data_IF_358060179399
#
_entry.id   IF_358060179399
#
_cell.length_a   1.000
_cell.length_b   1.000
_cell.length_c   1.000
_cell.angle_alpha   90.00
_cell.angle_beta   90.00
_cell.angle_gamma   90.00
#
_symmetry.space_group_name_H-M   'P 1'
#
loop_
_entity.id
_entity.type
_entity.pdbx_description
1 polymer ?
#
# COMPACT_ATOMS: atom_id res chain seq x y z
N UNK A 1 -8.41 6.11 10.48
CA UNK A 1 -7.46 5.95 9.19
C UNK A 1 -7.31 7.20 8.97
N UNK A 2 -5.97 7.30 8.63
CA UNK A 2 -5.36 8.64 8.00
C UNK A 2 -4.95 8.12 6.58
N UNK A 3 -5.69 8.97 5.86
CA UNK A 3 -5.71 8.40 4.42
C UNK A 3 -4.17 8.87 3.58
N UNK A 4 -3.23 10.36 4.28
CA UNK A 4 -2.38 11.08 3.79
C UNK A 4 -1.69 11.43 4.90
N UNK A 5 -1.01 10.82 5.67
CA UNK A 5 -0.27 11.32 6.51
C UNK A 5 0.97 12.07 6.35
N UNK A 6 2.07 12.79 6.85
CA UNK A 6 2.93 13.46 6.37
C UNK A 6 3.66 13.02 6.98
N UNK A 7 3.66 12.24 8.37
CA UNK A 7 4.49 11.60 9.12
C UNK A 7 5.26 10.67 8.09
N UNK A 8 6.75 10.46 8.02
CA UNK A 8 7.18 9.20 7.12
C UNK A 8 8.00 8.33 8.26
N UNK A 9 8.26 6.83 7.91
CA UNK A 9 9.38 6.23 8.75
C UNK A 9 10.36 5.31 7.72
N UNK A 10 11.07 4.66 8.31
CA UNK A 10 12.30 4.04 8.18
C UNK A 10 12.37 2.76 7.76
N UNK A 11 13.09 1.84 7.14
CA UNK A 11 13.71 0.53 7.65
C UNK A 11 15.24 0.64 7.50
N UNK A 12 15.28 -0.44 8.64
CA UNK A 12 16.87 -0.47 8.83
C UNK A 12 17.26 -1.88 8.81
N UNK A 13 18.39 -3.03 7.86
CA UNK A 13 18.97 -4.29 7.82
C UNK A 13 19.40 -3.84 9.43
N UNK A 14 19.26 -4.86 10.43
CA UNK A 14 20.08 -4.59 11.99
C UNK A 14 21.30 -5.62 12.04
N UNK A 15 21.70 -6.24 10.43
CA UNK A 15 22.85 -6.76 10.25
C UNK A 15 22.87 -7.56 8.87
N UNK A 16 23.90 -8.23 8.29
CA UNK A 16 24.07 -8.81 7.09
C UNK A 16 23.43 -9.93 6.98
N UNK A 17 23.11 -10.74 7.98
CA UNK A 17 21.88 -12.10 8.19
C UNK A 17 20.77 -11.78 7.84
N UNK A 18 20.24 -11.97 6.61
CA UNK A 18 18.92 -12.04 6.50
C UNK A 18 17.80 -12.33 7.08
N UNK A 19 18.27 -13.89 8.03
CA UNK A 19 17.28 -13.95 9.16
C UNK A 19 17.08 -12.98 10.23
N UNK A 20 17.84 -12.38 10.34
CA UNK A 20 17.98 -11.12 11.08
C UNK A 20 16.65 -9.87 11.34
N UNK A 21 15.88 -9.98 12.38
CA UNK A 21 15.13 -9.16 12.25
C UNK A 21 15.06 -7.70 11.84
N UNK A 22 14.51 -7.09 10.83
CA UNK A 22 14.92 -5.90 10.71
C UNK A 22 14.32 -4.61 11.63
N UNK A 23 14.85 -3.30 11.94
CA UNK A 23 14.56 -2.24 12.86
C UNK A 23 13.34 -1.40 11.87
N UNK A 24 12.37 -1.29 12.58
CA UNK A 24 10.70 -0.65 11.87
C UNK A 24 11.09 0.57 12.71
N UNK A 25 11.06 1.45 11.96
CA UNK A 25 10.57 2.67 12.72
C UNK A 25 9.87 3.48 12.03
N UNK A 26 8.37 3.32 12.58
CA UNK A 26 6.75 3.91 11.78
C UNK A 26 7.06 5.46 11.87
N UNK A 27 7.74 6.26 12.46
CA UNK A 27 7.83 7.58 13.84
C UNK A 27 6.25 8.27 13.38
N UNK A 28 5.22 7.35 14.11
CA UNK A 28 3.99 8.04 13.75
C UNK A 28 3.91 9.71 14.33
N UNK A 29 2.98 10.25 14.02
CA UNK A 29 3.21 11.77 14.32
C UNK A 29 4.23 12.62 14.37
N UNK A 30 5.22 12.23 14.49
CA UNK A 30 6.48 12.79 13.85
C UNK A 30 6.18 14.57 13.17
N UNK A 31 5.35 14.37 12.56
CA UNK A 31 4.45 15.71 11.78
C UNK A 31 2.85 15.95 12.54
N UNK A 32 2.80 17.22 13.49
CA UNK A 32 2.09 17.32 14.33
C UNK A 32 0.62 17.16 13.75
N UNK A 33 0.68 17.83 12.88
CA UNK A 33 -0.53 17.57 11.66
C UNK A 33 -1.68 16.59 11.58
N UNK A 34 -0.38 15.15 11.57
CA UNK A 34 -1.54 14.23 11.37
C UNK A 34 -2.09 13.69 12.42
N UNK A 35 -1.43 14.21 13.84
CA UNK A 35 -2.18 13.93 15.45
C UNK A 35 -3.52 14.69 15.11
N UNK A 36 -3.16 16.34 14.94
CA UNK A 36 -4.45 17.24 14.49
C UNK A 36 -5.55 16.43 13.55
N UNK A 37 -5.79 15.85 12.63
CA UNK A 37 -6.33 15.73 11.77
C UNK A 37 -7.12 14.34 12.51
N UNK A 38 -6.74 13.30 13.02
CA UNK A 38 -7.07 12.42 13.96
C UNK A 38 -7.84 12.69 15.28
N UNK A 39 -7.51 13.78 15.83
CA UNK A 39 -8.32 14.93 17.11
C UNK A 39 -9.76 15.26 15.89
N UNK A 40 -9.75 15.89 14.85
CA UNK A 40 -10.98 16.24 13.76
C UNK A 40 -11.59 15.50 13.84
N UNK A 41 -10.85 13.97 13.37
CA UNK A 41 -11.62 12.49 13.34
C UNK A 41 -12.19 12.66 14.30
N UNK A 42 -11.62 12.31 15.34
CA UNK A 42 -12.70 11.77 16.81
C UNK A 42 -13.69 12.82 17.35
N UNK A 43 -13.83 13.92 17.10
CA UNK A 43 -14.67 15.15 17.21
C UNK A 43 -15.80 14.43 16.30
N UNK A 44 -15.36 14.73 15.05
CA UNK A 44 -16.27 14.04 13.98
C UNK A 44 -17.38 12.72 14.26
N UNK A 45 -16.38 12.09 14.90
CA UNK A 45 -17.05 10.23 14.93
C UNK A 45 -17.92 10.81 16.28
N UNK A 46 -17.75 11.90 16.90
CA UNK A 46 -18.58 12.00 18.22
C UNK A 46 -19.79 12.80 18.12
N UNK A 47 -19.49 13.83 17.20
CA UNK A 47 -20.78 14.28 16.65
C UNK A 47 -21.52 13.21 15.47
N UNK A 48 -21.38 12.44 14.99
CA UNK A 48 -21.94 11.68 13.75
C UNK A 48 -22.55 10.85 15.02
N UNK A 49 -22.28 10.41 15.79
CA UNK A 49 -22.49 9.25 16.76
C UNK A 49 -23.75 9.96 17.24
N UNK A 50 -24.19 11.48 18.04
CA UNK A 50 -24.71 11.81 18.52
C UNK A 50 -25.92 12.32 17.41
N UNK A 51 -26.03 12.17 16.55
CA UNK A 51 -27.69 12.07 15.82
C UNK A 51 -28.33 11.70 15.63
N UNK A 52 -29.36 11.66 15.49
CA UNK A 52 -31.11 11.02 15.75
C UNK A 52 -30.96 9.51 15.20
N UNK A 53 -30.14 9.60 13.89
CA UNK A 53 -30.20 8.41 13.02
C UNK A 53 -29.15 7.31 13.97
N UNK A 54 -28.20 7.71 14.57
CA UNK A 54 -27.50 6.62 15.34
C UNK A 54 -27.59 6.52 16.65
N UNK A 55 -28.03 7.51 17.22
CA UNK A 55 -28.89 7.40 18.73
C UNK A 55 -30.04 6.30 18.92
N UNK A 56 -31.19 6.36 17.58
CA UNK A 56 -31.83 5.69 17.71
C UNK A 56 -31.54 3.92 17.33
N UNK A 57 -30.67 3.89 17.11
CA UNK A 57 -30.03 2.37 16.87
C UNK A 57 -28.64 1.98 17.94
N UNK A 58 -28.77 3.00 19.24
CA UNK A 58 -27.77 2.88 20.44
C UNK A 58 -26.24 2.51 20.29
N UNK A 59 -26.17 3.53 18.78
CA UNK A 59 -24.91 3.79 18.46
C UNK A 59 -23.86 4.21 19.30
N UNK A 60 -22.75 3.86 20.10
CA UNK A 60 -21.72 4.67 21.22
C UNK A 60 -20.58 4.27 20.49
N UNK A 61 -19.72 5.27 21.20
CA UNK A 61 -18.19 5.40 20.98
C UNK A 61 -18.18 4.07 22.10
N UNK A 62 -16.76 3.64 21.69
CA UNK A 62 -16.29 2.52 22.66
C UNK A 62 -15.69 3.58 24.10
N UNK A 63 -16.46 2.45 24.65
CA UNK A 63 -15.65 2.99 26.31
C UNK A 63 -14.39 2.68 26.74
N UNK A 64 -13.59 3.87 26.69
CA UNK A 64 -12.15 4.37 27.29
C UNK A 64 -12.21 4.31 28.82
N UNK A 65 -13.48 4.40 29.97
CA UNK A 65 -13.04 4.41 31.03
C UNK A 65 -12.74 3.77 32.11
N UNK A 66 -11.98 2.56 31.36
CA UNK A 66 -11.18 1.35 32.35
C UNK A 66 -10.14 1.88 31.38
N UNK A 67 -9.69 2.58 30.56
CA UNK A 67 -7.86 2.61 30.04
C UNK A 67 -6.93 3.87 30.49
N UNK A 68 -6.24 3.90 30.02
CA UNK A 68 -5.10 4.77 30.82
C UNK A 68 -5.39 6.37 30.38
N UNK A 69 -6.09 6.32 29.34
CA UNK A 69 -6.41 7.60 28.88
C UNK A 69 -8.00 8.19 29.36
N UNK A 70 -8.28 8.01 30.83
CA UNK A 70 -9.91 7.97 30.87
C UNK A 70 -10.12 9.30 30.95
N UNK A 71 -11.42 9.55 30.28
CA UNK A 71 -11.77 11.64 30.63
C UNK A 71 -11.94 12.03 31.94
N UNK A 72 -11.90 11.50 33.06
CA UNK A 72 -12.03 11.83 34.28
C UNK A 72 -10.45 12.75 34.94
N UNK A 73 -9.37 12.35 34.03
CA UNK A 73 -7.93 12.76 33.95
C UNK A 73 -7.51 13.92 32.65
N UNK A 74 -8.96 14.32 32.25
CA UNK A 74 -8.32 15.78 31.41
C UNK A 74 -9.09 16.81 31.87
N UNK A 75 -8.41 17.70 31.95
CA UNK A 75 -9.32 19.19 31.69
C UNK A 75 -10.22 19.74 30.64
N UNK A 76 -9.34 19.16 29.54
CA UNK A 76 -10.51 19.45 27.74
C UNK A 76 -10.44 18.30 27.64
N UNK A 77 -11.06 18.30 26.31
CA UNK A 77 -11.84 16.88 25.63
C UNK A 77 -10.60 16.40 23.97
N UNK A 78 -9.81 17.94 23.92
CA UNK A 78 -8.64 17.84 23.34
C UNK A 78 -7.56 16.95 23.80
N UNK A 79 -7.02 17.45 24.73
CA UNK A 79 -5.87 16.58 25.63
C UNK A 79 -6.37 14.76 25.73
N UNK A 80 -7.82 14.54 26.49
CA UNK A 80 -8.34 13.39 26.41
C UNK A 80 -8.10 12.59 24.81
N UNK A 81 -8.86 13.17 23.87
CA UNK A 81 -7.82 12.94 22.63
C UNK A 81 -6.98 12.54 21.91
N UNK A 82 -6.24 13.58 22.57
CA UNK A 82 -4.37 13.19 21.94
C UNK A 82 -4.32 12.43 22.33
N UNK A 83 -4.44 11.98 24.18
CA UNK A 83 -3.97 10.42 24.79
C UNK A 83 -4.68 9.36 24.13
N UNK A 84 -5.98 9.58 23.68
CA UNK A 84 -6.29 8.09 22.47
C UNK A 84 -6.28 7.91 21.20
N UNK A 85 -5.52 9.29 20.93
CA UNK A 85 -4.91 8.99 19.01
C UNK A 85 -3.17 8.57 19.44
N UNK A 86 -2.88 8.77 20.35
CA UNK A 86 -1.53 8.05 20.75
C UNK A 86 -1.81 7.01 21.27
N UNK A 87 -2.07 6.48 22.28
CA UNK A 87 -2.71 5.36 22.48
C UNK A 87 -2.94 4.13 21.49
N UNK A 88 -4.12 4.53 20.79
CA UNK A 88 -4.71 3.56 20.35
C UNK A 88 -4.29 3.70 18.79
N UNK A 89 -3.52 4.90 18.24
CA UNK A 89 -3.21 4.15 16.63
C UNK A 89 -2.11 3.11 16.37
N UNK A 90 -2.56 2.70 15.72
CA UNK A 90 -1.90 1.23 15.08
C UNK A 90 -2.36 1.24 13.72
N UNK A 91 -1.09 0.44 13.05
CA UNK A 91 -0.70 0.34 11.65
C UNK A 91 -2.58 -0.28 11.32
N UNK A 92 -2.83 -0.09 9.78
CA UNK A 92 -3.83 -0.55 9.23
C UNK A 92 -3.34 -1.88 8.18
N UNK A 93 -1.74 -2.34 7.88
CA UNK A 93 -1.08 -2.99 7.03
C UNK A 93 -1.04 -2.60 6.16
N UNK A 94 -1.20 -0.57 5.52
CA UNK A 94 -0.61 -0.38 4.58
C UNK A 94 0.38 0.10 4.24
N UNK A 95 1.92 -0.21 4.70
CA UNK A 95 3.23 -0.27 4.24
C UNK A 95 3.41 0.42 2.71
N UNK A 96 4.31 1.20 2.20
CA UNK A 96 4.57 1.48 1.46
C UNK A 96 5.56 2.64 0.82
N UNK A 97 6.49 2.71 -0.15
CA UNK A 97 7.50 3.90 -0.36
C UNK A 97 8.78 3.71 0.10
N UNK A 98 9.31 2.50 0.45
CA UNK A 98 10.55 2.38 0.74
C UNK A 98 11.36 2.09 -0.31
N UNK A 99 11.16 1.55 -1.21
CA UNK A 99 12.03 2.16 -2.83
C UNK A 99 11.07 3.07 -3.91
N UNK A 100 10.99 4.09 -3.22
CA UNK A 100 10.41 4.91 -3.83
C UNK A 100 10.60 5.27 -5.73
N UNK A 101 9.50 5.42 -6.76
CA UNK A 101 9.62 4.93 -7.73
C UNK A 101 10.02 6.60 -7.81
N UNK A 102 10.78 7.38 -8.71
CA UNK A 102 11.11 8.73 -8.63
C UNK A 102 12.43 8.76 -9.91
N UNK A 103 12.67 9.88 -10.83
CA UNK A 103 13.60 10.51 -11.41
C UNK A 103 14.88 10.22 -11.04
N UNK A 104 16.16 9.78 -11.93
CA UNK A 104 17.12 9.68 -11.25
C UNK A 104 18.29 11.08 -10.08
N UNK A 105 17.50 11.85 -10.65
CA UNK A 105 17.88 13.47 -10.03
C UNK A 105 17.00 13.33 -8.24
N UNK A 106 15.94 12.39 -8.41
CA UNK A 106 15.10 12.61 -6.49
C UNK A 106 16.41 11.36 -5.65
N UNK A 107 17.21 12.28 -4.80
CA UNK A 107 17.99 11.24 -3.99
C UNK A 107 17.24 10.16 -2.80
N UNK A 108 16.03 10.13 -3.07
CA UNK A 108 14.98 9.35 -2.50
C UNK A 108 14.48 8.11 -3.22
N UNK A 109 15.04 8.38 -5.02
CA UNK A 109 14.73 7.07 -5.87
C UNK A 109 15.43 6.17 -5.98
N UNK A 110 14.58 4.45 -5.50
CA UNK A 110 15.31 3.68 -5.52
C UNK A 110 15.10 3.16 -7.50
N UNK A 111 13.35 3.42 -7.64
CA UNK A 111 13.30 2.58 -9.24
C UNK A 111 13.02 3.72 -10.41
N UNK A 112 12.86 3.54 -11.69
CA UNK A 112 12.80 4.45 -12.29
C UNK A 112 11.14 4.10 -13.12
N UNK A 113 10.74 5.08 -14.02
CA UNK A 113 8.96 4.77 -14.07
C UNK A 113 8.78 3.60 -15.00
N UNK A 114 10.10 2.54 -15.32
CA UNK A 114 10.10 0.86 -15.59
C UNK A 114 10.23 0.27 -14.79
N UNK A 115 10.21 0.86 -13.32
CA UNK A 115 10.11 0.26 -12.05
C UNK A 115 11.39 -1.08 -12.56
N UNK A 116 12.40 -0.33 -13.36
CA UNK A 116 14.48 -0.75 -13.01
C UNK A 116 14.89 -0.17 -12.13
N UNK A 117 15.73 -1.14 -10.92
CA UNK A 117 16.30 -0.44 -9.91
C UNK A 117 17.41 0.52 -10.89
N UNK A 118 17.49 1.69 -10.21
CA UNK A 118 18.54 2.71 -10.53
C UNK A 118 20.23 2.14 -10.35
N UNK A 119 20.86 2.25 -11.38
CA UNK A 119 22.35 1.81 -11.71
C UNK A 119 22.15 0.20 -11.35
N UNK A 120 21.23 -0.81 -11.48
CA UNK A 120 21.02 -2.05 -11.49
C UNK A 120 20.51 -2.97 -12.71
N UNK A 121 21.21 -3.25 -13.37
CA UNK A 121 21.05 -3.90 -14.49
C UNK A 121 20.26 -5.60 -14.03
N UNK A 122 18.85 -6.21 -14.85
CA UNK A 122 17.81 -7.18 -15.15
C UNK A 122 17.16 -6.76 -13.37
N UNK A 123 17.51 -5.89 -12.41
CA UNK A 123 16.48 -5.94 -11.47
C UNK A 123 15.48 -5.06 -11.35
N UNK A 124 14.28 -5.17 -11.12
CA UNK A 124 13.30 -4.65 -10.84
C UNK A 124 12.34 -4.66 -9.09
N UNK A 125 11.67 -3.80 -9.01
CA UNK A 125 10.64 -4.03 -7.70
C UNK A 125 9.45 -3.39 -8.22
N UNK A 126 8.91 -4.86 -7.23
CA UNK A 126 6.90 -4.78 -8.22
C UNK A 126 5.70 -4.84 -6.93
N UNK A 127 5.73 -3.96 -5.97
CA UNK A 127 5.13 -3.63 -4.65
C UNK A 127 4.74 -2.55 -4.38
N UNK A 128 4.47 -2.42 -3.10
CA UNK A 128 3.75 -1.00 -2.71
C UNK A 128 5.03 0.03 -2.52
N UNK A 129 6.00 -0.91 -2.29
CA UNK A 129 6.96 -0.02 -1.76
C UNK A 129 7.76 1.06 -2.86
N UNK A 130 6.89 0.62 -4.09
CA UNK A 130 7.83 1.98 -5.34
C UNK A 130 6.49 2.71 -5.03
N UNK A 131 5.61 2.97 -4.64
CA UNK A 131 4.78 4.08 -4.54
C UNK A 131 5.36 5.54 -3.57
N UNK A 132 5.41 6.75 -4.33
CA UNK A 132 5.95 7.72 -4.41
C UNK A 132 5.21 8.29 -3.11
N UNK A 133 3.92 8.47 -2.47
CA UNK A 133 3.41 8.78 -2.00
C UNK A 133 1.97 7.90 -1.50
N UNK A 134 1.74 7.09 -0.59
CA UNK A 134 0.69 6.65 -0.27
C UNK A 134 -0.65 6.82 -1.17
N UNK A 135 -1.38 5.71 -1.59
CA UNK A 135 -2.72 6.41 -2.05
C UNK A 135 -3.76 6.76 -1.10
N UNK A 136 -5.20 7.33 -1.67
CA UNK A 136 -5.88 7.28 -0.86
C UNK A 136 -7.12 6.00 -1.10
N UNK A 137 -6.78 5.79 0.09
CA UNK A 137 -7.55 4.01 0.20
C UNK A 137 -6.85 2.74 0.31
N UNK A 138 -7.18 1.90 0.58
CA UNK A 138 -6.73 0.31 0.53
C UNK A 138 -5.70 0.12 -0.37
N UNK A 139 -4.36 -0.30 -0.07
CA UNK A 139 -3.14 -0.34 -1.06
C UNK A 139 -3.30 -1.43 -1.69
N UNK A 140 -4.13 -2.64 -1.29
CA UNK A 140 -4.42 -3.70 -2.49
C UNK A 140 -4.57 -3.82 -3.76
N UNK A 141 -5.81 -2.99 -4.06
CA UNK A 141 -6.17 -2.30 -5.54
C UNK A 141 -5.21 -1.61 -6.22
N UNK A 142 -4.23 -0.62 -6.06
CA UNK A 142 -3.26 -0.36 -6.28
C UNK A 142 -1.89 -0.94 -6.39
N UNK A 143 -1.58 -1.86 -5.15
CA UNK A 143 -0.45 -3.07 -5.75
C UNK A 143 -0.83 -3.98 -7.01
N UNK A 144 -2.06 -4.23 -6.98
CA UNK A 144 -2.15 -5.30 -7.72
C UNK A 144 -2.62 -4.67 -9.40
N UNK A 145 -2.62 -3.29 -9.29
CA UNK A 145 -2.73 -2.68 -10.99
C UNK A 145 -1.20 -2.55 -10.82
N UNK A 146 -0.10 -2.61 -10.03
CA UNK A 146 1.20 -2.29 -10.22
C UNK A 146 1.42 -3.39 -11.08
N UNK A 147 1.29 -4.39 -10.34
CA UNK A 147 1.71 -5.82 -11.02
C UNK A 147 0.90 -6.11 -12.41
N UNK A 148 0.31 -5.72 -12.53
CA UNK A 148 -0.31 -5.51 -13.96
C UNK A 148 0.59 -4.80 -14.98
N UNK A 149 0.87 -3.59 -14.32
CA UNK A 149 1.45 -2.84 -14.90
C UNK A 149 2.94 -3.58 -15.26
N UNK A 150 3.67 -3.63 -14.59
CA UNK A 150 4.57 -4.64 -14.43
C UNK A 150 4.89 -5.78 -15.45
N UNK A 151 4.02 -6.29 -15.29
CA UNK A 151 3.80 -7.22 -16.34
C UNK A 151 3.73 -6.78 -18.03
N UNK A 152 3.00 -5.88 -18.01
CA UNK A 152 3.29 -4.93 -19.39
C UNK A 152 4.49 -4.71 -19.69
N UNK A 153 5.30 -4.04 -18.95
CA UNK A 153 6.35 -4.03 -18.89
C UNK A 153 7.70 -4.96 -18.83
N UNK A 154 6.92 -5.73 -18.68
CA UNK A 154 8.61 -7.05 -18.55
C UNK A 154 7.84 -7.49 -19.89
N UNK A 155 7.07 -8.08 -20.32
CA UNK A 155 6.74 -8.02 -21.88
C UNK A 155 7.43 -7.35 -23.10
N UNK A 156 6.77 -5.75 -22.91
CA UNK A 156 7.48 -5.26 -23.77
C UNK A 156 8.20 -5.31 -23.73
N UNK A 157 9.48 -5.18 -22.84
CA UNK A 157 10.79 -5.36 -23.06
C UNK A 157 11.41 -6.12 -23.59
N UNK A 158 10.80 -7.94 -22.94
CA UNK A 158 11.49 -8.90 -24.31
C UNK A 158 10.38 -9.06 -25.01
N UNK A 159 10.14 -8.29 -25.54
CA UNK A 159 9.02 -8.33 -27.19
C UNK A 159 9.93 -8.67 -28.36
N UNK A 160 10.97 -8.77 -28.36
CA UNK A 160 12.09 -9.48 -29.42
C UNK A 160 12.95 -10.63 -29.23
N UNK A 161 12.57 -11.17 -27.85
CA UNK A 161 12.68 -12.08 -27.21
C UNK A 161 12.25 -13.18 -27.22
N UNK A 162 10.83 -12.87 -26.45
CA UNK A 162 9.63 -13.32 -26.76
C UNK A 162 8.76 -13.94 -28.05
N UNK A 163 9.12 -12.93 -28.96
CA UNK A 163 8.73 -13.23 -30.75
C UNK A 163 9.89 -14.49 -30.83
N UNK A 164 11.16 -14.74 -30.62
CA UNK A 164 11.80 -15.24 -31.40
C UNK A 164 11.71 -16.82 -30.50
N UNK A 165 11.42 -16.69 -29.85
CA UNK A 165 10.76 -17.80 -28.68
C UNK A 165 9.71 -18.34 -29.21
N UNK A 166 8.60 -17.59 -29.53
CA UNK A 166 7.57 -17.85 -30.34
C UNK A 166 7.58 -18.81 -31.47
N UNK A 167 8.12 -17.63 -32.37
CA UNK A 167 8.92 -18.49 -33.72
C UNK A 167 9.24 -20.12 -33.91
N UNK A 168 10.40 -20.51 -32.49
CA UNK A 168 10.66 -21.42 -32.00
C UNK A 168 9.81 -22.65 -31.82
N UNK A 169 9.12 -21.75 -30.86
CA UNK A 169 7.66 -22.69 -30.43
C UNK A 169 6.88 -23.48 -32.00
N UNK A 170 6.35 -22.29 -32.81
CA UNK A 170 5.66 -22.46 -34.28
C UNK A 170 6.58 -23.27 -35.06
N UNK A 171 7.83 -23.57 -34.84
CA UNK A 171 8.78 -24.53 -35.86
C UNK A 171 8.91 -26.02 -34.68
N UNK A 172 8.27 -25.79 -33.23
CA UNK A 172 7.95 -27.12 -32.73
C UNK A 172 6.88 -27.90 -33.06
N UNK A 173 6.83 -28.91 -34.18
CA UNK A 173 6.30 -30.38 -34.79
C UNK A 173 4.94 -30.24 -33.36
N UNK A 174 4.99 -30.48 -32.40
CA UNK A 174 4.24 -30.94 -31.23
C UNK A 174 3.57 -30.66 -30.47
N UNK A 175 2.99 -29.38 -30.51
CA UNK A 175 1.89 -28.88 -29.79
C UNK A 175 0.96 -28.46 -31.17
N UNK A 176 0.22 -28.92 -32.15
CA UNK A 176 -0.73 -27.89 -32.33
C UNK A 176 -1.87 -28.39 -31.83
N UNK A 177 -2.27 -27.35 -30.61
CA UNK A 177 -3.69 -27.16 -30.38
C UNK A 177 -4.02 -25.44 -30.63
N UNK A 178 -4.75 -25.36 -31.93
CA UNK A 178 -5.05 -23.93 -32.62
C UNK A 178 -6.11 -23.47 -31.42
N UNK A 179 -5.86 -22.19 -30.39
CA UNK A 179 -6.61 -21.72 -29.52
C UNK A 179 -7.52 -20.26 -30.57
N UNK A 180 -6.95 -20.40 -31.56
CA UNK A 180 -8.11 -18.99 -32.71
C UNK A 180 -9.78 -19.33 -32.08
N UNK A 181 -10.38 -18.28 -32.40
CA UNK A 181 -11.47 -18.04 -32.20
C UNK A 181 -12.13 -18.65 -33.01
N UNK A 182 -11.87 -19.14 -34.22
CA UNK A 182 -12.35 -20.35 -35.59
C UNK A 182 -12.29 -21.71 -34.58
N UNK A 183 -10.93 -22.03 -34.28
CA UNK A 183 -10.94 -23.30 -34.25
C UNK A 183 -11.83 -23.66 -32.53
N UNK A 184 -12.25 -22.29 -31.66
CA UNK A 184 -13.11 -22.63 -30.72
C UNK A 184 -14.37 -23.25 -30.87
N UNK A 185 -14.92 -22.33 -31.71
CA UNK A 185 -16.47 -22.63 -32.52
C UNK A 185 -16.47 -24.22 -32.78
N UNK A 186 -15.44 -24.75 -33.71
CA UNK A 186 -15.72 -25.85 -34.21
C UNK A 186 -15.97 -26.80 -32.96
N UNK A 187 -15.07 -26.32 -32.25
CA UNK A 187 -15.45 -27.60 -30.75
C UNK A 187 -16.67 -27.91 -29.77
N UNK A 188 -17.43 -26.68 -30.19
CA UNK A 188 -19.13 -26.69 -29.58
C UNK A 188 -20.26 -27.48 -30.50
N UNK A 189 -19.74 -27.47 -31.48
CA UNK A 189 -20.34 -28.69 -32.67
C UNK A 189 -20.65 -29.70 -32.77
N UNK A 190 -20.39 -30.77 -31.38
CA UNK A 190 -20.91 -31.89 -31.18
C UNK A 190 -21.72 -32.15 -30.20
#
# INVERSE_FOLDING_TARGET
MLSRPLSTGWLELASKNPHDHIRIHPNYFDNPKDMMVLIEGLKFAEALANTTAMRNINATLLDYSRSACRASNFLNKDDFYTCLVRHYTQTIYHPCGTAKMGPVTDPMAVVDRFLRVHHIGGLRVVDASIFPVITTGNTNVPTIATGEKAADLVKAAYAADLRAHADTLRECKTLHTDYSAKAMEESQAV
#
